data_IF_976257147923
#
_entry.id   IF_976257147923
#
_cell.length_a   1.000
_cell.length_b   1.000
_cell.length_c   1.000
_cell.angle_alpha   90.00
_cell.angle_beta   90.00
_cell.angle_gamma   90.00
#
_symmetry.space_group_name_H-M   'P 1'
#
loop_
_entity.id
_entity.type
_entity.pdbx_description
1 polymer ?
#
# COMPACT_ATOMS: atom_id res chain seq x y z
N UNK A 1 -17.68 12.49 1.31
CA UNK A 1 -18.03 11.20 0.36
C UNK A 1 -17.30 9.82 1.69
N UNK A 2 -16.04 10.25 1.58
CA UNK A 2 -15.57 9.03 2.17
C UNK A 2 -15.80 9.18 3.95
N UNK A 3 -15.90 9.98 4.81
CA UNK A 3 -16.68 10.07 5.89
C UNK A 3 -17.72 9.21 5.95
N UNK A 4 -18.50 8.92 5.19
CA UNK A 4 -19.91 8.22 4.79
C UNK A 4 -19.22 6.59 4.78
N UNK A 5 -18.32 6.51 4.21
CA UNK A 5 -17.92 4.91 3.65
C UNK A 5 -17.04 4.70 5.09
N UNK A 6 -16.18 5.82 5.43
CA UNK A 6 -15.63 5.53 6.93
C UNK A 6 -16.57 4.88 8.07
N UNK A 7 -17.73 5.56 8.31
CA UNK A 7 -18.80 5.41 9.24
C UNK A 7 -19.54 3.92 9.05
N UNK A 8 -19.35 3.24 7.90
CA UNK A 8 -19.72 2.38 7.64
C UNK A 8 -19.19 0.75 8.11
N UNK A 9 -17.52 1.16 8.19
CA UNK A 9 -16.65 0.31 9.25
C UNK A 9 -16.76 1.01 10.38
N UNK A 10 -16.92 2.14 10.74
CA UNK A 10 -16.38 2.37 12.45
C UNK A 10 -17.79 3.31 12.72
N UNK A 11 -19.24 2.36 12.90
CA UNK A 11 -20.24 2.60 13.76
C UNK A 11 -20.36 3.61 14.27
N UNK A 12 -19.25 3.09 16.05
CA UNK A 12 -18.96 3.63 17.14
C UNK A 12 -18.39 5.29 17.00
N UNK A 13 -17.96 5.18 15.87
CA UNK A 13 -17.34 6.81 15.67
C UNK A 13 -18.38 7.77 15.12
N UNK A 14 -18.18 9.24 15.57
CA UNK A 14 -18.73 10.04 15.31
C UNK A 14 -18.27 10.48 13.83
N UNK A 15 -19.09 11.14 13.11
CA UNK A 15 -18.85 12.02 11.74
C UNK A 15 -18.02 13.02 12.02
N UNK A 16 -17.76 13.56 13.08
CA UNK A 16 -17.01 14.62 13.33
C UNK A 16 -15.32 14.41 14.00
N UNK A 17 -15.64 13.25 14.23
CA UNK A 17 -14.25 12.30 14.53
C UNK A 17 -13.39 11.99 13.06
N UNK A 18 -14.13 11.25 12.07
CA UNK A 18 -13.26 11.43 10.88
C UNK A 18 -13.36 12.80 9.54
N UNK A 19 -13.81 13.54 10.18
CA UNK A 19 -13.83 15.01 9.44
C UNK A 19 -12.44 15.95 10.33
N UNK A 20 -12.24 15.10 11.62
CA UNK A 20 -10.96 15.85 11.87
C UNK A 20 -9.56 14.84 12.03
N UNK A 21 -9.91 13.62 11.43
CA UNK A 21 -8.74 12.49 11.32
C UNK A 21 -8.68 13.04 9.98
N UNK A 22 -9.54 13.46 9.05
CA UNK A 22 -9.19 13.93 7.52
C UNK A 22 -8.34 15.02 7.82
N UNK A 23 -8.55 15.77 8.72
CA UNK A 23 -8.35 17.13 8.40
C UNK A 23 -6.44 17.39 9.22
N UNK A 24 -6.35 16.19 9.88
CA UNK A 24 -5.06 15.76 10.52
C UNK A 24 -3.92 15.04 9.56
N UNK A 25 -4.39 14.86 8.74
CA UNK A 25 -3.62 13.95 7.46
C UNK A 25 -2.87 14.94 6.72
N UNK A 26 -1.50 15.07 6.51
CA UNK A 26 -0.51 16.43 6.33
C UNK A 26 0.51 15.64 5.31
N UNK A 27 0.58 14.12 5.66
CA UNK A 27 1.59 13.16 4.88
C UNK A 27 1.03 11.77 4.37
N UNK A 28 1.37 11.20 3.04
CA UNK A 28 0.96 10.11 3.09
C UNK A 28 0.87 9.01 4.40
N UNK A 29 2.20 9.02 4.88
CA UNK A 29 2.04 8.37 6.25
C UNK A 29 1.05 8.03 6.98
N UNK A 30 0.81 9.83 7.32
CA UNK A 30 -0.57 10.09 7.95
C UNK A 30 -1.89 9.03 7.53
N UNK A 31 -1.75 9.07 6.33
CA UNK A 31 -3.16 8.44 5.88
C UNK A 31 -2.90 7.05 6.06
N UNK A 32 -1.83 6.32 5.80
CA UNK A 32 -1.30 5.33 5.52
C UNK A 32 -1.63 4.63 7.01
N UNK A 33 -1.51 5.62 8.46
CA UNK A 33 -1.13 5.12 9.72
C UNK A 33 -2.50 5.14 10.46
N UNK A 34 -3.18 6.52 10.30
CA UNK A 34 -4.31 6.95 10.43
C UNK A 34 -5.30 6.45 10.19
N UNK A 35 -5.83 5.95 8.94
CA UNK A 35 -7.14 5.95 7.79
C UNK A 35 -6.49 3.80 7.80
N UNK A 36 -5.12 3.77 6.63
CA UNK A 36 -5.62 2.40 5.91
C UNK A 36 -5.13 1.27 7.13
N UNK A 37 -3.87 1.72 8.34
CA UNK A 37 -4.08 0.67 9.16
C UNK A 37 -5.26 0.31 9.99
N UNK A 38 -6.38 1.35 10.48
CA UNK A 38 -7.37 1.01 11.36
C UNK A 38 -8.27 0.37 10.44
N UNK A 39 -8.50 0.31 8.62
CA UNK A 39 -9.30 -0.09 7.91
C UNK A 39 -9.03 -1.57 8.29
N UNK A 40 -7.72 -1.84 7.60
CA UNK A 40 -7.22 -3.48 7.57
C UNK A 40 -6.89 -3.94 8.73
N UNK A 41 -6.68 -3.15 10.18
CA UNK A 41 -7.11 -4.24 11.41
C UNK A 41 -8.54 -4.29 11.28
N UNK A 42 -9.56 -3.32 11.20
CA UNK A 42 -11.11 -3.47 11.23
C UNK A 42 -11.33 -5.11 10.50
N UNK A 43 -11.00 -4.67 9.03
CA UNK A 43 -10.97 -6.11 8.01
C UNK A 43 -10.42 -7.40 9.15
N UNK A 44 -9.38 -7.50 9.27
CA UNK A 44 -8.62 -9.03 9.83
C UNK A 44 -9.60 -8.81 10.86
N UNK A 45 -9.79 -8.36 11.74
CA UNK A 45 -10.99 -8.54 12.92
C UNK A 45 -11.94 -9.11 12.77
N UNK A 46 -12.95 -9.16 11.58
CA UNK A 46 -14.28 -9.09 11.19
C UNK A 46 -14.11 -10.62 10.19
N UNK A 47 -12.98 -10.53 9.54
CA UNK A 47 -12.88 -11.49 8.37
C UNK A 47 -11.97 -12.99 8.54
N UNK A 48 -10.89 -12.58 9.22
CA UNK A 48 -10.09 -13.76 9.56
C UNK A 48 -10.10 -14.18 10.69
N UNK A 49 -9.83 -15.50 10.76
CA UNK A 49 -9.88 -16.37 12.53
C UNK A 49 -8.43 -16.72 12.02
N UNK A 50 -7.52 -16.35 13.08
CA UNK A 50 -5.86 -16.82 13.57
C UNK A 50 -5.17 -16.07 12.68
N UNK A 51 -5.47 -14.97 12.49
CA UNK A 51 -4.07 -14.33 11.66
C UNK A 51 -2.74 -14.75 11.92
N UNK A 52 -1.83 -14.99 11.48
CA UNK A 52 -0.75 -14.61 11.87
C UNK A 52 0.15 -14.75 10.81
N UNK A 53 1.73 -14.26 10.98
CA UNK A 53 2.86 -14.00 10.24
C UNK A 53 4.52 -14.73 10.99
N UNK A 54 4.88 -15.05 10.02
CA UNK A 54 6.86 -15.21 10.30
C UNK A 54 8.08 -14.72 9.51
N UNK A 55 8.74 -14.67 9.99
CA UNK A 55 10.28 -14.40 9.20
C UNK A 55 10.08 -12.72 8.99
N UNK A 56 9.46 -11.94 10.03
CA UNK A 56 9.90 -10.31 9.86
C UNK A 56 11.03 -10.03 10.75
N UNK A 57 11.85 -10.86 11.52
CA UNK A 57 13.29 -10.89 11.85
C UNK A 57 14.55 -10.76 10.60
N UNK A 58 13.93 -11.50 9.49
CA UNK A 58 14.97 -11.72 8.41
C UNK A 58 14.93 -10.38 7.61
N UNK A 59 14.15 -9.53 7.98
CA UNK A 59 14.34 -7.81 7.23
C UNK A 59 15.16 -6.48 8.60
N UNK A 60 16.06 -6.49 7.55
CA UNK A 60 16.91 -5.91 8.55
C UNK A 60 15.75 -4.07 8.22
N UNK A 61 15.83 -3.64 9.56
CA UNK A 61 14.76 -2.14 8.96
C UNK A 61 15.65 -1.02 8.53
N UNK A 62 17.14 -1.52 8.84
CA UNK A 62 18.56 -0.31 8.40
C UNK A 62 18.64 0.00 7.13
N UNK A 63 17.90 -1.22 6.38
CA UNK A 63 18.20 -1.12 4.87
C UNK A 63 16.95 -1.26 4.11
N UNK A 64 17.01 -1.15 2.33
CA UNK A 64 16.10 -0.90 1.87
C UNK A 64 15.83 -1.88 0.66
N UNK A 65 15.20 -3.05 0.29
CA UNK A 65 14.65 -4.14 0.11
C UNK A 65 13.73 -4.13 -0.78
N UNK A 66 13.59 -5.10 -1.93
CA UNK A 66 12.52 -5.23 -2.53
C UNK A 66 11.93 -6.61 -2.22
N UNK A 67 10.56 -6.41 -2.02
CA UNK A 67 9.65 -7.66 -1.71
C UNK A 67 8.68 -8.20 -2.68
N UNK A 68 9.15 -9.50 -3.15
CA UNK A 68 8.75 -10.04 -4.06
C UNK A 68 7.64 -11.37 -3.63
N UNK A 69 6.44 -11.29 -3.87
CA UNK A 69 5.29 -12.13 -3.64
C UNK A 69 4.57 -12.28 -4.55
N UNK A 70 3.74 -13.98 -4.63
CA UNK A 70 2.51 -13.91 -5.26
C UNK A 70 1.31 -13.67 -4.37
N UNK A 71 0.41 -13.19 -5.93
CA UNK A 71 -0.63 -12.13 -5.57
C UNK A 71 -2.03 -13.31 -5.82
N UNK A 72 -2.52 -13.06 -4.13
CA UNK A 72 -4.03 -13.95 -4.09
C UNK A 72 -4.87 -13.00 -3.79
N UNK A 73 -5.04 -11.35 -3.18
CA UNK A 73 -6.30 -10.42 -3.56
C UNK A 73 -5.38 -9.25 -3.79
N UNK A 74 -5.90 -8.23 -4.85
CA UNK A 74 -5.51 -7.70 -5.26
C UNK A 74 -4.89 -6.06 -4.24
N UNK A 75 -5.92 -6.07 -3.04
CA UNK A 75 -5.88 -5.12 -1.95
C UNK A 75 -5.35 -5.93 -0.62
N UNK A 76 -5.79 -6.57 -0.34
CA UNK A 76 -5.64 -7.21 1.05
C UNK A 76 -3.61 -7.55 1.02
N UNK A 77 -3.31 -8.39 -0.18
CA UNK A 77 -1.78 -8.76 0.04
C UNK A 77 -1.23 -7.48 0.32
N UNK A 78 -1.41 -6.27 -0.42
CA UNK A 78 -0.06 -5.26 -0.21
C UNK A 78 -0.62 -4.58 1.41
N UNK A 79 -1.86 -4.57 1.59
CA UNK A 79 -2.47 -3.51 2.44
C UNK A 79 -1.80 -4.65 3.93
N UNK A 80 -2.35 -6.08 4.39
CA UNK A 80 -1.51 -6.57 5.12
C UNK A 80 -0.14 -6.89 5.67
N UNK A 81 0.51 -6.75 4.48
CA UNK A 81 2.03 -6.68 4.61
C UNK A 81 2.41 -5.36 5.09
N UNK A 82 1.92 -4.38 4.44
CA UNK A 82 2.17 -2.74 4.82
C UNK A 82 2.35 -3.02 6.75
N UNK A 83 0.64 -3.52 6.93
CA UNK A 83 0.49 -3.43 8.87
C UNK A 83 1.25 -4.02 9.43
N UNK A 84 1.74 -5.32 8.27
CA UNK A 84 2.70 -5.90 9.19
C UNK A 84 3.97 -5.10 9.75
N UNK A 85 4.73 -4.72 8.96
CA UNK A 85 5.70 -3.70 8.45
C UNK A 85 5.69 -2.28 9.66
N UNK A 86 4.37 -2.13 9.67
CA UNK A 86 3.96 -1.05 10.68
C UNK A 86 3.95 -1.10 12.31
N UNK A 87 3.64 -2.46 12.39
CA UNK A 87 3.49 -3.11 13.58
C UNK A 87 4.79 -3.48 14.27
N UNK A 88 6.19 -3.66 13.61
CA UNK A 88 7.02 -4.20 13.58
C UNK A 88 8.28 -2.89 13.72
N UNK A 89 7.72 -1.36 13.23
CA UNK A 89 8.43 -0.68 13.66
C UNK A 89 9.45 -0.37 12.35
N UNK A 90 9.18 -1.40 11.05
CA UNK A 90 9.74 -1.36 9.78
C UNK A 90 8.82 -0.44 8.77
N UNK A 91 9.73 0.25 7.76
CA UNK A 91 9.19 1.75 7.41
C UNK A 91 8.16 0.76 5.74
N UNK A 92 6.89 1.38 6.16
CA UNK A 92 5.92 0.38 4.69
C UNK A 92 7.19 1.24 3.28
N UNK A 93 6.83 0.07 2.21
CA UNK A 93 6.82 -0.06 1.18
C UNK A 93 6.51 0.57 0.64
N UNK A 94 6.74 1.05 -1.15
CA UNK A 94 5.78 1.41 -2.20
C UNK A 94 5.58 0.16 -2.70
N UNK A 95 4.35 0.32 -3.25
CA UNK A 95 3.23 -1.03 -4.08
C UNK A 95 3.53 -0.52 -5.52
N UNK A 96 3.92 -1.71 -6.29
CA UNK A 96 4.02 -1.86 -7.26
C UNK A 96 1.62 -2.18 -7.85
N UNK A 97 1.44 -1.45 -8.68
CA UNK A 97 0.07 -1.56 -9.49
C UNK A 97 0.45 -0.99 -10.57
N UNK A 98 -0.95 -2.30 -11.52
CA UNK A 98 -1.42 -1.87 -12.93
C UNK A 98 -1.94 -1.00 -12.75
N UNK A 99 -2.14 -0.26 -13.86
CA UNK A 99 -3.05 1.27 -14.81
C UNK A 99 -3.81 0.76 -14.92
N UNK A 100 -4.07 -0.67 -14.87
CA UNK A 100 -6.00 -1.18 -15.41
C UNK A 100 -6.41 -1.20 -14.13
N UNK A 101 -5.86 -0.87 -12.88
CA UNK A 101 -6.60 -0.97 -11.43
C UNK A 101 -7.48 0.74 -11.53
N UNK A 102 -6.71 1.68 -12.18
CA UNK A 102 -6.85 3.26 -12.30
C UNK A 102 -8.17 3.49 -13.12
N UNK A 103 -9.71 3.29 -12.55
CA UNK A 103 -10.17 3.61 -13.62
C UNK A 103 -11.11 4.63 -13.68
N UNK A 104 -10.66 5.57 -12.16
CA UNK A 104 -11.06 6.74 -12.21
C UNK A 104 -9.86 7.61 -11.30
N UNK A 105 -10.64 8.91 -11.36
CA UNK A 105 -9.48 9.92 -10.62
C UNK A 105 -9.38 9.65 -8.66
N UNK A 106 -10.60 9.31 -8.61
CA UNK A 106 -10.90 8.83 -6.73
C UNK A 106 -9.66 7.81 -6.21
N UNK A 107 -9.75 6.64 -7.65
CA UNK A 107 -9.36 5.54 -7.41
C UNK A 107 -7.71 5.42 -7.28
N UNK A 108 -7.24 6.67 -8.68
CA UNK A 108 -5.95 7.48 -8.38
C UNK A 108 -5.45 8.09 -6.99
N UNK A 109 -6.40 8.88 -7.05
CA UNK A 109 -5.82 9.89 -5.52
C UNK A 109 -5.69 8.18 -4.12
N UNK A 110 -6.79 7.51 -4.41
CA UNK A 110 -6.14 6.51 -2.99
C UNK A 110 -5.40 5.95 -3.71
N UNK A 111 -4.58 5.23 -4.76
CA UNK A 111 -3.32 5.02 -4.61
C UNK A 111 -2.61 5.48 -4.71
N UNK A 112 -2.50 6.82 -5.18
CA UNK A 112 -1.18 7.74 -4.88
C UNK A 112 -1.21 8.20 -2.97
N UNK A 113 -1.79 8.22 -2.32
CA UNK A 113 -1.98 8.33 -0.91
C UNK A 113 -1.21 6.96 -0.11
N UNK A 114 -1.44 6.05 -0.83
CA UNK A 114 -0.79 4.61 -0.30
C UNK A 114 0.70 4.08 -1.13
N UNK A 115 1.43 4.86 -1.65
CA UNK A 115 2.74 5.00 -1.45
C UNK A 115 2.91 3.82 -2.90
N UNK A 116 1.75 3.85 -3.50
CA UNK A 116 1.38 3.09 -5.15
C UNK A 116 2.30 4.25 -6.40
N UNK A 117 3.16 2.77 -7.09
CA UNK A 117 4.03 2.81 -8.12
C UNK A 117 3.18 2.66 -9.32
N UNK A 118 2.88 3.14 -10.57
CA UNK A 118 2.24 2.82 -11.42
C UNK A 118 3.08 1.76 -12.40
N UNK A 119 2.55 0.46 -12.57
CA UNK A 119 3.03 -0.06 -13.72
C UNK A 119 2.13 -0.23 -14.96
N UNK A 120 2.89 0.09 -16.03
CA UNK A 120 2.49 0.39 -17.17
C UNK A 120 2.11 -1.04 -17.98
N UNK A 121 0.65 -1.20 -18.21
CA UNK A 121 0.29 -2.67 -19.18
C UNK A 121 -0.48 -2.93 -20.40
N UNK A 122 -0.63 -3.38 -21.12
CA UNK A 122 -1.42 -3.30 -22.03
C UNK A 122 -1.31 -2.27 -23.38
N UNK A 123 0.06 -1.48 -23.37
CA UNK A 123 0.27 -1.13 -24.52
C UNK A 123 1.11 -1.86 -25.95
N UNK A 124 1.74 -1.34 -26.75
CA UNK A 124 2.60 -1.83 -27.95
C UNK A 124 4.08 -2.79 -27.12
N UNK A 125 4.64 -3.51 -27.77
CA UNK A 125 5.15 -4.45 -27.09
C UNK A 125 6.28 -3.55 -26.69
N UNK A 126 6.93 -2.50 -27.23
CA UNK A 126 7.73 -1.50 -27.23
C UNK A 126 7.67 -0.40 -26.34
N UNK A 127 6.65 -0.13 -26.30
CA UNK A 127 5.73 0.80 -25.06
C UNK A 127 6.64 -0.27 -23.24
N UNK A 128 5.73 -1.40 -23.71
CA UNK A 128 6.13 -2.11 -22.53
C UNK A 128 7.45 -2.19 -22.21
N UNK A 129 8.20 -2.63 -23.19
CA UNK A 129 9.46 -2.83 -22.90
C UNK A 129 10.41 -1.76 -22.52
N UNK A 130 9.88 -0.13 -23.16
CA UNK A 130 10.42 0.86 -22.65
C UNK A 130 9.93 0.88 -21.04
N UNK A 131 8.55 0.70 -20.35
CA UNK A 131 7.88 0.92 -19.17
C UNK A 131 8.37 0.02 -18.32
N UNK A 132 9.14 -1.14 -18.90
CA UNK A 132 9.71 -2.30 -17.72
C UNK A 132 10.88 -1.65 -17.47
N UNK A 133 11.99 -1.08 -18.76
CA UNK A 133 13.27 -0.85 -18.46
C UNK A 133 13.00 0.88 -17.68
N UNK A 134 12.23 1.60 -17.08
CA UNK A 134 12.13 2.51 -16.58
C UNK A 134 11.58 2.44 -15.21
N UNK A 135 10.99 1.36 -15.01
CA UNK A 135 10.42 0.71 -13.68
C UNK A 135 11.56 -0.28 -13.00
N UNK A 136 12.58 -1.36 -13.83
CA UNK A 136 13.41 -1.30 -13.08
C UNK A 136 14.63 -0.73 -12.66
N UNK A 137 15.03 0.94 -13.59
CA UNK A 137 15.53 1.58 -12.59
C UNK A 137 14.82 2.12 -11.88
N UNK A 138 13.69 2.68 -11.77
CA UNK A 138 13.20 3.36 -10.49
C UNK A 138 12.81 2.34 -9.46
N UNK A 139 13.01 1.12 -9.53
CA UNK A 139 13.37 0.53 -7.93
C UNK A 139 14.73 -0.14 -7.64
N UNK A 140 15.61 -0.26 -8.67
CA UNK A 140 16.95 -0.53 -8.14
C UNK A 140 17.37 1.14 -7.89
N UNK A 141 16.96 2.51 -8.45
CA UNK A 141 17.71 3.49 -7.65
C UNK A 141 17.25 3.37 -6.30
N UNK A 142 15.89 3.22 -5.92
CA UNK A 142 15.50 3.56 -4.50
C UNK A 142 15.71 2.68 -3.56
N UNK A 143 16.51 1.37 -3.72
CA UNK A 143 16.86 0.23 -2.96
C UNK A 143 18.46 0.90 -2.92
N UNK A 144 19.06 1.28 -3.69
CA UNK A 144 20.69 1.48 -3.97
C UNK A 144 21.14 2.44 -3.22
N UNK A 145 20.08 3.51 -3.63
CA UNK A 145 20.03 4.90 -2.62
C UNK A 145 19.25 4.66 -1.54
N UNK A 146 19.11 3.85 -0.97
CA UNK A 146 18.31 3.82 0.37
C UNK A 146 17.27 5.15 1.08
N UNK A 147 16.30 5.09 -0.41
CA UNK A 147 14.87 5.99 -0.23
C UNK A 147 14.04 5.13 0.05
N UNK A 148 13.68 4.31 -0.76
CA UNK A 148 12.58 3.58 -0.29
C UNK A 148 12.39 1.81 -0.64
N UNK A 149 11.73 0.83 -0.04
CA UNK A 149 11.73 -0.65 0.03
C UNK A 149 10.59 -0.31 -1.05
N UNK A 150 9.92 -1.96 -1.56
CA UNK A 150 9.29 -1.97 -2.77
C UNK A 150 8.64 -2.99 -2.64
N UNK A 151 7.19 -3.18 -2.79
CA UNK A 151 6.70 -4.74 -2.87
C UNK A 151 5.90 -4.56 -4.19
N UNK A 152 6.30 -5.55 -4.71
CA UNK A 152 5.89 -6.20 -6.43
C UNK A 152 5.05 -7.93 -6.19
N UNK A 153 3.93 -7.90 -6.42
CA UNK A 153 3.77 -9.27 -6.80
C UNK A 153 3.55 -9.89 -7.84
N UNK A 154 4.39 -10.77 -7.97
CA UNK A 154 4.10 -11.46 -9.35
C UNK A 154 2.93 -12.27 -9.56
N UNK A 155 2.41 -12.39 -10.80
CA UNK A 155 1.24 -13.49 -11.31
C UNK A 155 1.84 -14.86 -11.46
#
# INVERSE_FOLDING_TARGET
MLSRVFQQFFPEESPDFFKNLLKSIMTIDDFQVLVMSKFVRWVLEHTAKNFSYDGISNIDPSKKFLALSNHRDIILDPAIFQLVLYNNGIPMTEIAVGDNLITNQTIEYLIRSNRMIKVVRGITARELYLSSQLLSRYIRLNITEQRSSIWLAQR
#
